data_IF_604288763831
#
_entry.id   IF_604288763831
#
_cell.length_a   1.000
_cell.length_b   1.000
_cell.length_c   1.000
_cell.angle_alpha   90.00
_cell.angle_beta   90.00
_cell.angle_gamma   90.00
#
_symmetry.space_group_name_H-M   'P 1'
#
loop_
_entity.id
_entity.type
_entity.pdbx_description
1 polymer ?
#
# COMPACT_ATOMS: atom_id res chain seq x y z
N UNK A 1 0.78 -8.83 -3.92
CA UNK A 1 2.11 -8.02 -4.50
C UNK A 1 3.43 -8.63 -3.60
N UNK A 2 4.42 -8.88 -4.76
CA UNK A 2 5.58 -9.18 -4.13
C UNK A 2 6.45 -8.21 -3.00
N UNK A 3 7.72 -7.92 -2.68
CA UNK A 3 7.71 -7.26 -2.01
C UNK A 3 8.67 -6.23 -3.51
N UNK A 4 9.35 -6.76 -4.20
CA UNK A 4 9.89 -5.94 -5.29
C UNK A 4 9.05 -4.73 -5.97
N UNK A 5 7.52 -5.77 -6.17
CA UNK A 5 6.42 -4.64 -6.76
C UNK A 5 6.33 -3.78 -5.91
N UNK A 6 6.18 -4.28 -4.55
CA UNK A 6 5.71 -3.18 -3.50
C UNK A 6 6.63 -1.57 -3.50
N UNK A 7 8.09 -1.86 -3.45
CA UNK A 7 8.91 -1.01 -3.72
C UNK A 7 9.08 -0.29 -4.83
N UNK A 8 8.45 -1.12 -5.80
CA UNK A 8 8.70 0.00 -7.13
C UNK A 8 7.46 1.05 -7.03
N UNK A 9 5.91 0.16 -6.58
CA UNK A 9 4.86 0.82 -6.48
C UNK A 9 5.50 2.19 -5.56
N UNK A 10 5.84 1.92 -4.52
CA UNK A 10 6.80 3.29 -3.19
C UNK A 10 7.42 4.42 -4.10
N UNK A 11 8.38 3.94 -4.80
CA UNK A 11 9.48 4.63 -5.73
C UNK A 11 8.28 5.14 -6.82
N UNK A 12 7.78 4.81 -7.41
CA UNK A 12 6.81 5.70 -8.02
C UNK A 12 5.62 6.61 -7.61
N UNK A 13 5.02 6.64 -6.74
CA UNK A 13 4.45 7.18 -5.90
C UNK A 13 5.74 8.49 -5.23
N UNK A 14 6.45 7.82 -5.09
CA UNK A 14 7.51 9.26 -4.43
C UNK A 14 7.51 10.00 -5.43
N UNK A 15 7.93 9.82 -6.77
CA UNK A 15 8.64 10.09 -8.13
C UNK A 15 7.54 11.50 -8.24
N UNK A 16 6.04 10.73 -8.20
CA UNK A 16 4.79 11.71 -8.40
C UNK A 16 4.65 12.35 -7.28
N UNK A 17 5.04 12.20 -5.77
CA UNK A 17 4.84 13.27 -5.27
C UNK A 17 5.90 14.36 -5.35
N UNK A 18 7.25 14.07 -5.91
CA UNK A 18 8.30 14.65 -5.75
C UNK A 18 7.67 15.93 -7.23
N UNK A 19 7.58 15.50 -8.49
CA UNK A 19 7.19 16.11 -9.32
C UNK A 19 6.00 17.32 -9.06
N UNK A 20 5.03 16.64 -8.21
CA UNK A 20 3.85 17.48 -7.76
C UNK A 20 4.15 18.82 -7.20
N UNK A 21 5.31 19.06 -6.31
CA UNK A 21 5.79 19.53 -5.60
C UNK A 21 6.54 20.61 -6.29
N UNK A 22 7.41 20.07 -7.18
CA UNK A 22 8.06 21.03 -8.13
C UNK A 22 7.52 21.41 -9.28
N UNK A 23 6.61 21.55 -9.65
CA UNK A 23 5.41 21.77 -10.94
C UNK A 23 3.77 22.78 -10.36
N UNK A 24 3.47 22.21 -9.60
CA UNK A 24 1.72 22.10 -8.46
C UNK A 24 0.97 21.53 -9.94
N UNK A 25 1.25 20.32 -10.43
CA UNK A 25 0.70 20.39 -12.01
C UNK A 25 -0.60 19.72 -11.24
N UNK A 26 -1.85 19.39 -11.66
CA UNK A 26 -3.39 18.95 -10.97
C UNK A 26 -3.03 17.62 -11.66
N UNK A 27 -2.57 17.19 -12.94
CA UNK A 27 -2.43 15.65 -12.87
C UNK A 27 -1.32 14.80 -12.43
N UNK A 28 -0.32 15.53 -12.16
CA UNK A 28 0.49 14.42 -11.10
C UNK A 28 -0.10 14.54 -9.83
N UNK A 29 -1.14 15.60 -9.15
CA UNK A 29 -2.03 15.25 -8.01
C UNK A 29 -2.75 14.12 -7.95
N UNK A 30 -3.30 13.86 -8.96
CA UNK A 30 -4.75 12.89 -9.52
C UNK A 30 -3.34 11.36 -9.51
N UNK A 31 -2.42 11.44 -9.87
CA UNK A 31 -1.62 10.37 -10.28
C UNK A 31 -1.21 10.05 -8.67
N UNK A 32 -0.68 10.93 -8.28
CA UNK A 32 -0.02 10.65 -6.68
C UNK A 32 -1.18 9.86 -5.62
N UNK A 33 -2.55 10.83 -5.38
CA UNK A 33 -3.12 10.18 -5.22
C UNK A 33 -3.48 8.80 -5.35
N UNK A 34 -3.63 8.26 -6.67
CA UNK A 34 -4.25 6.89 -7.18
C UNK A 34 -2.99 6.34 -6.21
N UNK A 35 -1.40 6.42 -6.21
CA UNK A 35 -0.46 5.62 -6.46
C UNK A 35 -0.77 5.22 -4.43
N UNK A 36 -0.87 6.59 -4.02
CA UNK A 36 -1.00 6.91 -2.01
C UNK A 36 -2.01 5.39 -1.89
N UNK A 37 -3.35 5.19 -2.44
CA UNK A 37 -4.55 4.47 -2.10
C UNK A 37 -3.80 3.19 -2.64
N UNK A 38 -2.85 2.49 -3.46
CA UNK A 38 -2.69 1.55 -3.82
C UNK A 38 -2.13 0.94 -2.74
N UNK A 39 -0.70 2.07 -2.39
CA UNK A 39 0.32 1.50 -1.16
C UNK A 39 -0.21 1.56 0.10
N UNK A 40 -1.52 2.24 0.06
CA UNK A 40 -2.30 2.11 1.47
C UNK A 40 -3.36 0.39 1.81
N UNK A 41 -3.98 0.33 0.63
CA UNK A 41 -4.41 -1.04 0.22
C UNK A 41 -3.63 -2.13 0.35
N UNK A 42 -1.96 -1.86 -0.14
CA UNK A 42 -1.26 -3.20 0.51
C UNK A 42 -1.09 -3.35 1.77
N UNK A 43 -0.53 -2.41 2.23
CA UNK A 43 -0.03 -1.92 3.82
C UNK A 43 -1.56 -2.69 4.52
N UNK A 44 -2.75 -2.33 4.33
CA UNK A 44 -3.69 -2.55 4.92
C UNK A 44 -3.79 -4.51 4.81
N UNK A 45 -3.41 -4.90 4.01
CA UNK A 45 -3.55 -6.52 3.35
C UNK A 45 -2.41 -6.94 4.13
N UNK A 46 -1.03 -6.38 4.37
CA UNK A 46 0.32 -6.95 4.71
C UNK A 46 -0.27 -7.10 6.49
N UNK A 47 -0.80 -5.68 6.91
CA UNK A 47 -1.31 -5.82 8.30
C UNK A 47 -2.16 -6.60 8.84
N UNK A 48 -3.31 -6.85 7.87
CA UNK A 48 -4.11 -8.07 8.34
C UNK A 48 -3.51 -9.41 8.62
N UNK A 49 -2.44 -9.52 7.21
CA UNK A 49 -1.82 -10.97 7.22
C UNK A 49 -0.77 -11.34 8.42
N UNK A 50 -0.11 -10.22 8.85
CA UNK A 50 0.61 -10.13 9.97
C UNK A 50 -0.44 -10.78 11.34
N UNK A 51 -1.60 -10.01 11.45
CA UNK A 51 -2.64 -10.06 12.58
C UNK A 51 -3.12 -11.26 12.30
N UNK A 52 -3.35 -11.90 11.79
CA UNK A 52 -3.90 -13.49 11.34
C UNK A 52 -3.09 -14.36 12.19
N UNK A 53 -1.52 -14.21 11.54
CA UNK A 53 -0.62 -14.97 12.08
C UNK A 53 -0.77 -14.84 13.44
N UNK A 54 -0.40 -13.53 14.06
CA UNK A 54 -0.35 -13.35 15.78
C UNK A 54 -1.64 -14.00 16.46
N UNK A 55 -2.70 -14.03 15.60
CA UNK A 55 -4.01 -13.97 16.21
C UNK A 55 -4.84 -15.52 15.46
N UNK A 56 -3.63 -16.75 15.38
CA UNK A 56 -4.72 -17.88 14.83
C UNK A 56 -5.88 -18.07 15.65
N UNK A 57 -6.92 -18.19 14.36
CA UNK A 57 -8.66 -18.86 15.38
C UNK A 57 -8.47 -19.48 15.53
N UNK A 58 -8.34 -19.95 16.89
CA UNK A 58 -8.53 -21.36 17.37
C UNK A 58 -10.00 -22.10 17.10
N UNK A 59 -9.66 -22.69 16.48
CA UNK A 59 -10.93 -23.76 15.79
C UNK A 59 -11.60 -24.41 16.93
N UNK A 60 -12.39 -24.04 17.42
CA UNK A 60 -12.97 -24.34 19.23
C UNK A 60 -14.09 -25.49 18.53
N UNK A 61 -13.96 -25.91 17.54
CA UNK A 61 -15.19 -26.76 16.72
C UNK A 61 -14.45 -28.11 16.60
N UNK A 62 -13.68 -29.12 17.53
CA UNK A 62 -13.97 -30.19 17.97
C UNK A 62 -14.47 -30.42 19.28
N UNK A 63 -16.09 -31.05 19.27
CA UNK A 63 -16.74 -31.29 20.12
C UNK A 63 -17.52 -32.65 19.73
#
# INVERSE_FOLDING_TARGET
MTAQQFFKLVTEMREAQKEYFRFKNNKALVDSKRLEKAVDAEIERVKKILYEKQNPKLDLLRR
#
